data_IF_463379683804
#
_entry.id   IF_463379683804
#
_cell.length_a   1.000
_cell.length_b   1.000
_cell.length_c   1.000
_cell.angle_alpha   90.00
_cell.angle_beta   90.00
_cell.angle_gamma   90.00
#
_symmetry.space_group_name_H-M   'P 1'
#
loop_
_entity.id
_entity.type
_entity.pdbx_description
1 polymer ?
#
# COMPACT_ATOMS: atom_id res chain seq x y z
N UNK A 1 2.25 -24.81 -10.49
CA UNK A 1 2.54 -23.54 -10.31
C UNK A 1 1.43 -22.57 -10.85
N UNK A 2 1.26 -23.13 -12.19
CA UNK A 2 0.31 -22.40 -13.41
C UNK A 2 -1.36 -22.35 -13.13
N UNK A 3 -1.64 -24.44 -12.25
CA UNK A 3 -2.78 -24.25 -11.94
C UNK A 3 -3.41 -23.54 -10.79
N UNK A 4 -2.38 -23.34 -9.91
CA UNK A 4 -2.54 -22.24 -8.32
C UNK A 4 -3.23 -20.90 -8.93
N UNK A 5 -2.09 -20.31 -9.78
CA UNK A 5 -2.38 -18.89 -10.43
C UNK A 5 -3.69 -19.20 -11.03
N UNK A 6 -4.19 -19.87 -11.80
CA UNK A 6 -5.33 -19.92 -13.03
C UNK A 6 -6.45 -20.33 -11.54
N UNK A 7 -6.20 -21.40 -10.82
CA UNK A 7 -7.55 -21.27 -9.39
C UNK A 7 -7.59 -19.54 -8.74
N UNK A 8 -6.77 -19.19 -8.08
CA UNK A 8 -6.52 -18.15 -7.17
C UNK A 8 -7.09 -17.07 -8.21
N UNK A 9 -6.89 -16.57 -9.73
CA UNK A 9 -8.03 -15.79 -10.25
C UNK A 9 -9.36 -16.06 -10.59
N UNK A 10 -9.56 -17.25 -10.61
CA UNK A 10 -10.84 -17.83 -10.94
C UNK A 10 -11.78 -17.50 -9.21
N UNK A 11 -11.33 -17.66 -8.61
CA UNK A 11 -11.73 -17.23 -7.07
C UNK A 11 -11.64 -16.08 -6.85
N UNK A 12 -10.83 -15.55 -7.42
CA UNK A 12 -10.66 -13.63 -7.05
C UNK A 12 -11.83 -13.11 -8.05
N UNK A 13 -11.98 -13.86 -9.31
CA UNK A 13 -13.28 -13.05 -10.24
C UNK A 13 -14.34 -13.71 -9.72
N UNK A 14 -14.41 -14.67 -8.95
CA UNK A 14 -16.03 -14.79 -8.24
C UNK A 14 -16.35 -14.18 -6.60
N UNK A 15 -15.21 -13.82 -6.64
CA UNK A 15 -15.28 -13.26 -5.10
C UNK A 15 -16.09 -11.11 -6.02
N UNK A 16 -14.76 -11.16 -6.30
CA UNK A 16 -15.18 -9.59 -7.18
C UNK A 16 -16.80 -9.04 -7.93
N UNK A 17 -17.07 -10.78 -8.58
CA UNK A 17 -18.07 -10.20 -8.80
C UNK A 17 -19.43 -10.31 -7.73
N UNK A 18 -18.94 -11.26 -7.25
CA UNK A 18 -20.41 -11.82 -5.78
C UNK A 18 -20.28 -9.40 -4.82
N UNK A 19 -18.55 -9.02 -4.58
CA UNK A 19 -18.86 -8.11 -3.86
C UNK A 19 -19.30 -7.02 -4.42
N UNK A 20 -19.23 -7.25 -6.15
CA UNK A 20 -19.77 -5.87 -6.34
C UNK A 20 -21.40 -6.18 -6.71
N UNK A 21 -22.01 -7.49 -7.00
CA UNK A 21 -23.30 -7.59 -6.95
C UNK A 21 -23.76 -7.09 -5.31
N UNK A 22 -23.25 -8.03 -4.55
CA UNK A 22 -23.69 -7.27 -2.85
C UNK A 22 -23.95 -5.72 -2.81
N UNK A 23 -22.69 -5.29 -3.13
CA UNK A 23 -22.89 -3.57 -3.49
C UNK A 23 -23.88 -2.96 -4.19
N UNK A 24 -24.28 -3.25 -5.65
CA UNK A 24 -25.38 -2.71 -6.37
C UNK A 24 -26.73 -3.15 -5.81
N UNK A 25 -26.51 -4.32 -5.05
CA UNK A 25 -28.34 -4.49 -4.18
C UNK A 25 -28.08 -4.49 -2.97
N UNK A 26 -27.44 -3.27 -2.66
CA UNK A 26 -27.60 -2.62 -1.38
C UNK A 26 -26.79 -4.02 -0.14
N UNK A 27 -26.34 -4.80 0.06
CA UNK A 27 -26.15 -6.05 0.87
C UNK A 27 -24.83 -5.87 1.54
N UNK A 28 -24.33 -5.03 0.40
CA UNK A 28 -22.77 -4.36 0.72
C UNK A 28 -22.93 -3.13 0.78
N UNK A 29 -22.08 -2.58 2.41
CA UNK A 29 -21.86 -1.15 2.25
C UNK A 29 -20.93 -0.90 2.50
N UNK A 30 -20.40 0.40 2.14
CA UNK A 30 -19.23 0.62 2.47
C UNK A 30 -19.15 0.98 3.63
N UNK A 31 -17.81 1.18 4.50
CA UNK A 31 -17.63 1.57 5.94
C UNK A 31 -17.12 3.16 5.50
N UNK A 32 -18.02 3.90 5.50
CA UNK A 32 -17.44 5.31 5.02
C UNK A 32 -17.41 5.80 6.55
N UNK A 33 -15.79 6.39 7.16
CA UNK A 33 -15.38 6.96 8.16
C UNK A 33 -16.37 8.58 8.25
N UNK A 34 -17.20 9.10 8.77
CA UNK A 34 -17.42 10.14 8.24
C UNK A 34 -16.45 11.20 8.95
N UNK A 35 -16.40 12.67 8.96
CA UNK A 35 -15.83 13.77 9.47
C UNK A 35 -13.83 13.23 9.41
N UNK A 36 -13.87 11.96 9.15
CA UNK A 36 -12.29 11.76 9.66
C UNK A 36 -10.90 12.74 9.25
N UNK A 37 -11.29 13.07 7.84
CA UNK A 37 -10.63 13.75 6.90
C UNK A 37 -9.91 15.07 7.10
N UNK A 38 -10.57 15.91 7.88
CA UNK A 38 -10.41 17.10 8.01
C UNK A 38 -8.98 17.74 8.35
N UNK A 39 -8.68 16.73 9.42
CA UNK A 39 -7.32 17.85 10.12
C UNK A 39 -5.62 17.64 9.27
N UNK A 40 -5.38 18.79 9.23
CA UNK A 40 -4.48 19.31 8.34
C UNK A 40 -3.05 18.37 8.74
N UNK A 41 -3.33 18.24 10.12
CA UNK A 41 -1.92 17.69 10.51
C UNK A 41 -1.78 16.06 9.66
N UNK A 42 -2.89 15.47 9.40
CA UNK A 42 -2.82 14.33 8.85
C UNK A 42 -2.39 14.88 7.49
N UNK A 43 -2.58 15.48 6.82
CA UNK A 43 -1.95 16.50 5.46
C UNK A 43 -0.47 16.04 5.30
N UNK A 44 0.13 17.34 6.25
CA UNK A 44 1.29 17.30 7.00
C UNK A 44 2.37 16.28 6.94
N UNK A 45 1.72 15.25 7.98
CA UNK A 45 2.31 14.13 7.85
C UNK A 45 2.63 13.43 6.71
N UNK A 46 1.65 13.37 5.99
CA UNK A 46 1.61 12.85 4.54
C UNK A 46 2.95 13.17 3.31
N UNK A 47 2.95 14.66 3.53
CA UNK A 47 3.85 15.52 2.94
C UNK A 47 5.09 15.51 3.59
N UNK A 48 5.02 15.10 5.08
CA UNK A 48 6.31 14.97 5.84
C UNK A 48 6.76 13.93 5.26
N UNK A 49 5.98 12.16 5.22
CA UNK A 49 6.74 10.97 4.80
C UNK A 49 6.87 11.19 3.34
N UNK A 50 6.12 11.80 2.64
CA UNK A 50 6.01 11.72 1.17
C UNK A 50 7.65 12.62 0.54
N UNK A 51 7.84 13.29 1.39
CA UNK A 51 8.68 14.53 0.78
C UNK A 51 9.98 13.51 1.25
N UNK A 52 10.31 13.18 2.58
CA UNK A 52 11.33 12.45 3.08
C UNK A 52 11.72 10.98 2.95
N UNK A 53 10.64 10.53 2.21
CA UNK A 53 11.35 8.86 1.51
C UNK A 53 11.57 9.41 0.62
N UNK A 54 10.85 10.20 -0.60
CA UNK A 54 11.91 10.61 -2.05
C UNK A 54 12.89 11.01 -2.01
N UNK A 55 12.88 11.87 -0.55
CA UNK A 55 14.37 12.33 -0.73
C UNK A 55 15.64 11.54 -0.59
N UNK A 56 14.79 10.64 0.74
CA UNK A 56 15.61 9.38 0.88
C UNK A 56 15.73 8.56 -0.04
N UNK A 57 15.36 7.93 -1.56
CA UNK A 57 15.24 7.41 -2.44
C UNK A 57 16.33 8.07 -3.54
N UNK A 58 15.59 8.94 -3.89
CA UNK A 58 16.83 9.75 -4.63
C UNK A 58 18.13 9.92 -4.38
N UNK A 59 18.56 9.76 -2.52
CA UNK A 59 19.86 10.73 -2.49
C UNK A 59 20.54 8.82 -2.03
N UNK A 60 19.65 8.03 -1.55
CA UNK A 60 20.26 7.11 -1.80
C UNK A 60 20.84 6.45 -2.73
N UNK A 61 19.98 6.35 -4.40
CA UNK A 61 20.67 6.18 -5.06
C UNK A 61 21.13 7.24 -6.14
N UNK A 62 21.69 8.00 -5.45
CA UNK A 62 22.47 8.97 -6.27
C UNK A 62 24.21 8.86 -6.03
N UNK A 63 25.28 9.18 -6.42
CA UNK A 63 26.66 9.54 -6.85
C UNK A 63 26.88 10.76 -5.83
N UNK A 64 25.78 11.30 -4.60
CA UNK A 64 25.97 12.21 -4.16
C UNK A 64 26.50 11.89 -2.64
N UNK A 65 27.50 12.57 -2.17
CA UNK A 65 28.40 12.62 -1.17
C UNK A 65 27.22 11.85 0.22
N UNK A 66 27.96 10.75 0.44
CA UNK A 66 26.86 9.78 2.03
C UNK A 66 26.22 8.88 1.14
N UNK A 67 25.73 8.87 -0.15
CA UNK A 67 24.78 8.21 -0.40
C UNK A 67 23.67 7.29 0.05
N UNK A 68 24.15 5.97 0.59
CA UNK A 68 23.25 5.29 1.55
C UNK A 68 23.43 5.57 2.69
N UNK A 69 24.44 5.84 3.34
CA UNK A 69 24.62 6.87 4.17
C UNK A 69 23.44 7.80 4.66
N UNK A 70 23.37 8.39 4.45
CA UNK A 70 21.93 9.85 4.01
C UNK A 70 20.61 9.07 3.54
N UNK A 71 20.68 8.40 2.85
CA UNK A 71 19.39 8.11 2.36
C UNK A 71 18.70 7.59 3.29
N UNK A 72 19.43 6.59 4.29
CA UNK A 72 18.73 5.21 4.89
C UNK A 72 17.90 6.17 6.44
N UNK A 73 19.00 6.79 7.15
CA UNK A 73 18.25 7.89 7.67
C UNK A 73 16.75 8.57 7.48
N UNK A 74 17.32 9.56 6.23
CA UNK A 74 15.69 10.10 5.77
C UNK A 74 14.99 9.19 5.39
N UNK A 75 14.88 8.02 5.61
CA UNK A 75 13.46 6.87 4.84
C UNK A 75 13.18 6.65 6.36
N UNK A 76 14.17 5.93 7.18
CA UNK A 76 13.71 5.91 8.85
C UNK A 76 13.01 7.35 9.43
N UNK A 77 13.62 8.58 9.22
CA UNK A 77 13.09 9.53 9.42
C UNK A 77 11.56 9.86 8.91
N UNK A 78 11.48 9.65 7.82
CA UNK A 78 9.50 9.61 6.91
C UNK A 78 8.74 8.75 7.55
N UNK A 79 9.51 7.68 7.88
CA UNK A 79 8.62 6.75 8.71
C UNK A 79 8.12 7.58 9.88
N UNK A 80 9.28 7.30 10.74
CA UNK A 80 8.84 8.00 12.35
C UNK A 80 8.42 9.33 12.38
N UNK A 81 8.54 10.05 11.44
CA UNK A 81 7.39 11.60 11.22
C UNK A 81 6.04 10.95 11.16
N UNK A 82 6.25 10.78 9.79
CA UNK A 82 4.81 10.01 9.30
C UNK A 82 3.51 9.62 10.08
N UNK A 83 4.44 8.28 11.42
CA UNK A 83 3.94 8.32 12.09
C UNK A 83 3.52 9.08 13.57
N UNK A 84 4.40 9.71 13.71
CA UNK A 84 4.53 10.46 14.84
C UNK A 84 3.68 11.94 15.14
N UNK A 85 4.07 12.52 13.81
CA UNK A 85 3.06 13.87 13.36
C UNK A 85 1.63 13.92 13.73
N UNK A 86 1.11 12.81 13.20
CA UNK A 86 -0.41 13.08 13.05
C UNK A 86 -0.89 13.42 15.02
N UNK A 87 0.30 12.51 15.79
CA UNK A 87 -0.19 13.42 17.23
C UNK A 87 0.19 13.81 17.67
N UNK A 88 1.77 14.77 17.12
CA UNK A 88 2.14 15.81 17.74
C UNK A 88 1.64 16.86 17.16
N UNK A 89 1.68 16.98 15.83
CA UNK A 89 1.05 18.12 15.32
C UNK A 89 -0.43 18.52 15.32
N UNK A 90 -1.11 17.76 16.21
CA UNK A 90 -2.86 18.07 16.37
C UNK A 90 -2.85 19.35 16.79
N UNK A 91 -3.90 19.57 16.04
CA UNK A 91 -4.60 20.84 16.46
C UNK A 91 -5.28 20.77 17.53
N UNK A 92 -5.43 22.51 18.48
CA UNK A 92 -6.35 22.70 19.65
C UNK A 92 -7.69 22.02 19.48
N UNK A 93 -8.25 20.90 20.35
CA UNK A 93 -9.66 20.46 20.34
C UNK A 93 -9.52 19.04 19.71
N UNK A 94 -8.68 18.66 19.12
CA UNK A 94 -8.30 16.98 18.83
C UNK A 94 -7.94 16.15 19.41
N UNK A 95 -8.52 15.27 19.77
CA UNK A 95 -8.20 14.18 20.52
C UNK A 95 -7.37 12.92 19.71
N UNK A 96 -6.55 12.71 21.02
CA UNK A 96 -5.77 11.32 20.30
C UNK A 96 -6.96 10.05 19.45
N UNK A 97 -8.10 9.87 20.42
CA UNK A 97 -9.12 9.09 19.93
C UNK A 97 -9.58 9.82 18.46
N UNK A 98 -8.99 10.97 18.01
CA UNK A 98 -9.90 11.17 16.58
C UNK A 98 -9.06 11.08 15.73
N UNK A 99 -7.73 11.43 16.14
CA UNK A 99 -6.17 10.61 14.98
C UNK A 99 -6.59 9.51 14.50
N UNK A 100 -6.51 8.38 16.11
CA UNK A 100 -6.84 7.05 16.39
C UNK A 100 -8.02 6.80 15.06
N UNK A 101 -8.83 7.16 14.84
CA UNK A 101 -10.06 7.29 14.29
C UNK A 101 -10.29 7.43 13.00
N UNK A 102 -9.56 8.80 12.75
CA UNK A 102 -9.18 9.36 11.05
C UNK A 102 -8.25 8.12 10.54
N UNK A 103 -7.12 7.67 11.23
CA UNK A 103 -5.98 6.80 10.19
C UNK A 103 -6.69 5.60 9.93
N UNK A 104 -8.05 5.21 10.96
CA UNK A 104 -8.21 3.70 10.83
C UNK A 104 -8.01 2.57 11.71
N UNK A 105 -7.10 2.94 12.99
CA UNK A 105 -7.00 2.80 13.79
C UNK A 105 -7.45 2.08 14.76
N UNK A 106 -8.20 1.33 14.61
CA UNK A 106 -9.09 0.49 15.22
C UNK A 106 -9.65 -0.79 14.93
N UNK A 107 -10.58 -1.54 15.71
CA UNK A 107 -10.56 -2.67 15.52
C UNK A 107 -11.48 -3.35 14.17
N UNK A 108 -12.53 -2.40 13.92
CA UNK A 108 -13.64 -2.12 13.35
C UNK A 108 -14.18 -3.28 13.74
N UNK A 109 -14.37 -4.54 13.19
CA UNK A 109 -15.86 -5.36 13.72
C UNK A 109 -15.12 -6.30 14.46
N UNK A 110 -13.56 -6.23 14.74
CA UNK A 110 -12.91 -7.51 15.15
C UNK A 110 -11.53 -7.99 14.44
N UNK A 111 -10.45 -7.52 15.20
CA UNK A 111 -9.24 -7.74 14.46
C UNK A 111 -9.44 -9.22 13.56
N UNK A 112 -9.96 -9.86 13.91
CA UNK A 112 -9.98 -11.23 13.03
C UNK A 112 -10.70 -11.69 11.83
N UNK A 113 -12.00 -10.64 12.11
CA UNK A 113 -12.98 -10.51 10.96
C UNK A 113 -12.14 -9.41 10.03
N UNK A 114 -11.57 -8.44 10.51
CA UNK A 114 -10.40 -7.79 9.31
C UNK A 114 -9.85 -8.50 8.77
N UNK A 115 -8.77 -9.11 9.42
CA UNK A 115 -7.57 -9.72 9.41
C UNK A 115 -8.86 -11.10 8.02
N UNK A 116 -9.67 -11.69 8.22
CA UNK A 116 -10.18 -12.43 7.19
C UNK A 116 -11.04 -11.57 6.08
N UNK A 117 -11.34 -10.48 5.90
CA UNK A 117 -11.65 -9.32 5.02
C UNK A 117 -10.10 -9.23 4.26
N UNK A 118 -9.08 -9.14 4.87
CA UNK A 118 -7.63 -8.67 4.06
C UNK A 118 -7.66 -9.55 3.00
N UNK A 119 -7.59 -10.86 3.94
CA UNK A 119 -7.55 -12.22 2.98
C UNK A 119 -8.67 -11.88 1.79
N UNK A 120 -9.43 -12.48 2.11
CA UNK A 120 -10.72 -12.54 1.10
C UNK A 120 -10.76 -11.41 -0.10
N UNK A 121 -9.65 -9.97 0.64
CA UNK A 121 -10.06 -8.45 -0.44
C UNK A 121 -8.65 -8.97 -1.12
N UNK A 122 -7.90 -9.59 -0.58
CA UNK A 122 -6.47 -9.49 -1.26
C UNK A 122 -6.75 -10.92 -3.08
N UNK A 123 -7.42 -11.63 -2.36
CA UNK A 123 -7.99 -12.89 -3.50
C UNK A 123 -9.14 -12.51 -4.22
N UNK A 124 -10.00 -11.66 -3.71
CA UNK A 124 -11.06 -11.09 -5.14
C UNK A 124 -10.42 -9.76 -5.74
N UNK A 125 -9.41 -9.17 -5.36
CA UNK A 125 -8.81 -8.11 -5.75
C UNK A 125 -7.46 -8.65 -6.68
N UNK A 126 -6.99 -10.09 -6.64
CA UNK A 126 -6.06 -10.52 -7.90
C UNK A 126 -6.58 -10.05 -9.49
N UNK A 127 -7.62 -10.35 -9.77
CA UNK A 127 -7.87 -10.03 -11.31
C UNK A 127 -7.71 -8.25 -11.81
N UNK A 128 -7.57 -7.61 -10.79
CA UNK A 128 -7.25 -6.18 -10.97
C UNK A 128 -6.20 -5.88 -11.28
N UNK A 129 -5.25 -6.63 -10.18
CA UNK A 129 -3.45 -6.19 -10.06
C UNK A 129 -3.43 -6.78 -11.66
N UNK A 130 -3.62 -8.37 -11.87
CA UNK A 130 -3.58 -9.36 -13.24
C UNK A 130 -3.18 -7.99 -14.53
N UNK A 131 -4.56 -7.00 -14.47
CA UNK A 131 -4.35 -6.35 -15.32
C UNK A 131 -3.55 -5.33 -15.45
N UNK A 132 -3.10 -4.84 -13.93
CA UNK A 132 -1.88 -3.75 -13.83
C UNK A 132 -0.61 -4.34 -14.24
N UNK A 133 -0.80 -5.82 -13.90
CA UNK A 133 0.66 -6.52 -14.47
C UNK A 133 0.91 -6.89 -15.88
N UNK A 134 -0.05 -7.01 -16.52
CA UNK A 134 -0.42 -7.46 -17.93
C UNK A 134 0.07 -5.77 -18.65
N UNK A 135 -0.51 -4.58 -18.34
CA UNK A 135 0.01 -3.09 -18.59
C UNK A 135 1.66 -3.02 -18.45
N UNK A 136 1.79 -3.36 -17.27
CA UNK A 136 3.51 -3.70 -16.85
C UNK A 136 4.31 -4.13 -18.15
N UNK A 137 4.05 -5.41 -17.98
CA UNK A 137 4.68 -5.97 -19.12
C UNK A 137 4.66 -5.40 -20.43
N UNK A 138 3.48 -5.49 -20.92
CA UNK A 138 3.02 -4.78 -22.25
C UNK A 138 4.12 -3.89 -22.89
N UNK A 139 4.33 -2.28 -21.71
CA UNK A 139 4.86 -1.63 -21.26
C UNK A 139 6.10 -1.91 -21.87
N UNK A 140 7.08 -2.82 -20.43
CA UNK A 140 8.15 -3.13 -20.87
C UNK A 140 8.89 -3.70 -22.20
N UNK A 141 7.82 -4.69 -22.42
CA UNK A 141 7.64 -5.26 -23.97
C UNK A 141 8.24 -4.23 -25.23
N UNK A 142 7.48 -3.03 -24.99
CA UNK A 142 7.54 -2.11 -26.48
C UNK A 142 8.51 -1.10 -25.93
N UNK A 143 8.55 -0.84 -24.62
CA UNK A 143 9.38 0.34 -24.74
C UNK A 143 11.41 -0.30 -24.53
N UNK A 144 11.48 -1.35 -23.71
CA UNK A 144 12.39 -2.11 -23.27
C UNK A 144 12.76 -1.47 -22.01
N UNK A 145 11.86 -0.74 -21.02
CA UNK A 145 12.19 -0.01 -19.79
C UNK A 145 12.37 -1.09 -19.08
N UNK A 146 13.27 -1.02 -17.83
CA UNK A 146 13.16 -2.09 -16.31
C UNK A 146 12.07 -1.53 -15.60
N UNK A 147 11.01 -2.81 -15.17
CA UNK A 147 10.75 -2.40 -14.38
C UNK A 147 10.74 -3.87 -13.23
N UNK A 148 11.93 -4.15 -12.76
CA UNK A 148 12.25 -4.79 -11.67
C UNK A 148 12.63 -4.52 -10.38
N UNK A 149 12.41 -5.02 -9.36
CA UNK A 149 12.80 -4.36 -7.90
C UNK A 149 14.33 -4.23 -7.96
N UNK A 150 14.90 -2.92 -7.50
CA UNK A 150 16.46 -3.11 -6.90
C UNK A 150 16.82 -4.37 -6.14
N UNK A 151 15.80 -4.59 -5.30
CA UNK A 151 16.29 -5.17 -3.97
C UNK A 151 16.58 -7.28 -4.29
N UNK A 152 16.19 -6.68 -5.81
CA UNK A 152 16.10 -8.61 -6.27
C UNK A 152 17.66 -9.14 -5.66
N UNK A 153 18.68 -8.70 -5.98
CA UNK A 153 20.41 -9.10 -6.02
C UNK A 153 20.24 -9.29 -4.60
N UNK A 154 20.02 -8.42 -3.45
CA UNK A 154 19.80 -8.45 -2.20
C UNK A 154 19.31 -10.17 -1.41
N UNK A 155 18.41 -10.11 -2.48
CA UNK A 155 17.84 -11.50 -2.30
C UNK A 155 18.38 -12.93 -1.88
N UNK A 156 19.64 -12.76 -2.87
CA UNK A 156 20.19 -13.99 -3.04
C UNK A 156 21.43 -14.01 -2.19
N UNK A 157 21.18 -12.50 -1.24
CA UNK A 157 22.39 -13.06 -0.18
C UNK A 157 22.21 -13.51 1.28
N UNK A 158 23.07 -13.58 2.00
CA UNK A 158 22.58 -14.27 3.44
C UNK A 158 21.73 -14.81 3.96
N UNK A 159 21.33 -16.11 4.09
CA UNK A 159 19.77 -16.35 4.72
C UNK A 159 19.74 -15.23 6.06
N UNK A 160 20.17 -14.73 6.79
CA UNK A 160 19.52 -13.74 7.99
C UNK A 160 19.02 -12.29 7.00
N UNK A 161 19.97 -11.60 5.93
CA UNK A 161 19.49 -10.64 5.08
C UNK A 161 18.29 -11.11 4.49
N UNK A 162 18.41 -12.01 3.76
CA UNK A 162 17.18 -12.42 3.13
C UNK A 162 15.37 -12.47 4.04
N UNK A 163 15.84 -12.70 5.88
CA UNK A 163 14.62 -13.25 6.53
C UNK A 163 14.75 -11.26 7.06
N UNK A 164 15.58 -10.75 6.75
CA UNK A 164 15.38 -9.08 7.30
C UNK A 164 14.54 -8.59 6.03
N UNK A 165 14.85 -8.28 4.98
CA UNK A 165 14.10 -8.24 3.25
C UNK A 165 12.89 -8.59 3.51
N UNK A 166 12.39 -9.79 4.02
CA UNK A 166 11.23 -10.16 3.69
C UNK A 166 10.26 -9.93 4.58
N UNK A 167 10.69 -9.69 6.44
CA UNK A 167 10.28 -9.08 7.47
C UNK A 167 9.64 -7.57 6.98
N UNK A 168 10.94 -6.99 6.87
CA UNK A 168 10.38 -5.60 6.39
C UNK A 168 9.64 -5.57 5.00
N UNK A 169 9.82 -5.79 3.78
CA UNK A 169 8.68 -5.81 3.21
C UNK A 169 7.09 -6.94 3.03
N UNK A 170 7.07 -7.47 3.80
CA UNK A 170 5.89 -8.00 4.37
C UNK A 170 4.97 -7.75 5.11
N UNK A 171 6.17 -6.77 6.68
CA UNK A 171 5.24 -6.18 7.95
C UNK A 171 5.40 -4.71 7.76
N UNK A 172 6.84 -4.25 7.96
CA UNK A 172 6.89 -2.94 8.67
C UNK A 172 6.42 -2.20 7.57
N UNK A 173 6.85 -2.46 6.03
CA UNK A 173 6.49 -1.43 5.17
C UNK A 173 4.74 -1.44 4.83
N UNK A 174 3.98 -2.53 4.53
CA UNK A 174 2.91 -2.65 4.81
C UNK A 174 1.95 -1.91 5.43
N UNK A 175 2.87 -1.93 6.96
CA UNK A 175 2.02 -1.18 8.25
C UNK A 175 2.70 0.48 7.68
N UNK A 176 3.28 1.05 7.23
CA UNK A 176 3.83 2.34 7.92
C UNK A 176 3.09 3.44 6.35
N UNK A 177 3.02 2.37 5.63
CA UNK A 177 2.34 2.37 4.11
C UNK A 177 1.35 2.86 3.89
N UNK A 178 0.18 1.91 4.43
CA UNK A 178 -1.15 2.08 4.75
C UNK A 178 -1.34 3.04 5.69
N UNK A 179 -1.21 3.04 6.63
CA UNK A 179 -1.06 4.40 7.71
C UNK A 179 -0.93 5.54 7.10
N UNK A 180 -0.04 5.83 6.11
CA UNK A 180 0.02 6.93 5.54
C UNK A 180 -0.62 7.37 4.43
N UNK A 181 -0.90 6.33 3.29
CA UNK A 181 -1.73 6.58 2.47
C UNK A 181 -2.74 5.75 2.14
N UNK A 182 -3.88 5.18 3.52
CA UNK A 182 -5.27 4.62 3.57
C UNK A 182 -5.48 5.15 5.06
N UNK A 183 -4.50 5.55 5.81
CA UNK A 183 -5.06 6.51 6.90
C UNK A 183 -5.10 8.11 6.62
N UNK A 184 -3.79 8.55 6.42
CA UNK A 184 -3.72 9.45 6.47
C UNK A 184 -4.41 10.62 4.96
N UNK A 185 -3.27 10.49 4.08
CA UNK A 185 -4.31 10.62 2.43
C UNK A 185 -5.46 10.27 2.06
N UNK A 186 -5.67 9.12 1.96
CA UNK A 186 -6.60 8.82 1.56
C UNK A 186 -8.34 9.40 2.41
N UNK A 187 -8.08 9.07 3.86
CA UNK A 187 -9.14 10.21 4.63
C UNK A 187 -9.13 11.60 4.35
N UNK A 188 -8.44 12.15 4.09
CA UNK A 188 -8.47 13.70 3.55
C UNK A 188 -8.82 13.76 1.73
N UNK A 189 -8.38 12.95 1.20
CA UNK A 189 -8.67 13.44 -0.47
C UNK A 189 -10.38 12.77 -0.90
N UNK A 190 -10.88 11.45 0.11
CA UNK A 190 -12.02 11.26 -0.09
C UNK A 190 -13.07 12.51 0.47
N UNK A 191 -12.54 13.52 1.26
CA UNK A 191 -13.35 14.25 1.67
C UNK A 191 -14.07 15.31 0.77
N UNK A 192 -13.16 15.06 -0.07
CA UNK A 192 -12.81 16.30 -1.44
C UNK A 192 -13.22 16.06 -2.46
N UNK A 193 -12.80 14.55 -3.38
CA UNK A 193 -13.11 14.02 -4.05
C UNK A 193 -14.31 12.67 -4.13
N UNK A 194 -14.59 12.01 -5.16
CA UNK A 194 -15.49 10.90 -4.95
C UNK A 194 -14.72 9.72 -4.73
N UNK A 195 -14.68 8.52 -4.06
CA UNK A 195 -13.56 8.09 -3.13
C UNK A 195 -13.27 7.44 -4.08
N UNK A 196 -13.82 6.65 -5.18
CA UNK A 196 -12.80 6.26 -6.76
C UNK A 196 -11.96 7.24 -6.94
N UNK A 197 -12.21 8.44 -6.93
CA UNK A 197 -11.10 9.27 -7.79
C UNK A 197 -10.20 9.29 -6.74
N UNK A 198 -10.05 9.65 -5.69
CA UNK A 198 -9.27 9.28 -4.35
C UNK A 198 -8.40 8.22 -4.29
N UNK A 199 -9.22 6.90 -4.47
CA UNK A 199 -8.60 5.61 -4.88
C UNK A 199 -7.19 5.65 -6.42
N UNK A 200 -7.93 5.99 -6.94
CA UNK A 200 -7.02 5.90 -8.47
C UNK A 200 -5.73 7.14 -8.33
N UNK A 201 -6.19 8.45 -7.74
CA UNK A 201 -5.03 9.60 -7.58
C UNK A 201 -3.47 8.54 -6.10
N UNK A 202 -4.46 7.73 -5.13
CA UNK A 202 -3.20 7.33 -4.42
C UNK A 202 -2.48 6.16 -4.77
N UNK A 203 -3.44 5.36 -5.97
CA UNK A 203 -2.57 4.19 -6.30
C UNK A 203 -1.52 4.87 -7.39
N UNK A 204 -1.82 5.71 -8.00
CA UNK A 204 -0.75 6.27 -8.98
C UNK A 204 0.10 6.76 -8.71
N UNK A 205 -0.26 7.63 -7.74
CA UNK A 205 0.83 8.18 -6.82
C UNK A 205 1.85 7.48 -5.93
N UNK A 206 0.86 5.92 -5.35
CA UNK A 206 1.89 5.20 -4.64
C UNK A 206 2.69 4.30 -5.72
N UNK A 207 2.10 3.70 -6.99
CA UNK A 207 3.31 3.36 -8.12
C UNK A 207 4.32 4.32 -8.47
N UNK A 208 4.05 5.48 -8.35
CA UNK A 208 5.34 6.41 -8.99
C UNK A 208 6.36 6.65 -8.17
N UNK A 209 6.18 6.28 -7.03
CA UNK A 209 7.37 6.60 -5.86
C UNK A 209 8.05 5.45 -5.50
N UNK A 210 7.55 4.50 -6.25
CA UNK A 210 8.17 3.00 -6.05
C UNK A 210 9.21 2.73 -6.97
N UNK A 211 10.13 2.25 -6.14
CA UNK A 211 11.78 2.09 -7.22
C UNK A 211 11.94 1.50 -8.72
N UNK A 212 10.74 0.95 -9.04
CA UNK A 212 10.67 -0.18 -10.04
C UNK A 212 10.63 0.90 -11.61
N UNK A 213 10.31 1.65 -11.51
CA UNK A 213 10.38 3.08 -12.88
C UNK A 213 9.26 3.18 -13.22
N UNK A 214 9.09 4.22 -14.35
CA UNK A 214 7.78 4.43 -14.39
C UNK A 214 6.85 3.24 -15.38
N UNK A 215 7.56 2.20 -15.93
CA UNK A 215 7.09 1.00 -16.75
C UNK A 215 6.19 0.01 -15.46
N UNK A 216 6.51 0.33 -14.07
CA UNK A 216 6.27 -0.79 -12.73
C UNK A 216 4.92 0.52 -12.90
N UNK A 217 4.78 1.35 -12.82
CA UNK A 217 3.55 1.84 -12.37
C UNK A 217 2.21 1.66 -12.43
N UNK A 218 2.06 1.14 -13.76
CA UNK A 218 0.37 0.08 -13.37
C UNK A 218 0.24 -1.11 -12.85
N UNK A 219 1.59 -2.00 -12.52
CA UNK A 219 1.16 -2.87 -11.58
C UNK A 219 1.02 -2.17 -10.12
N UNK A 220 1.57 -1.30 -9.87
CA UNK A 220 1.97 -1.09 -8.53
C UNK A 220 0.70 -0.01 -8.02
N UNK A 221 0.30 0.75 -8.92
CA UNK A 221 -0.92 1.17 -8.85
C UNK A 221 -2.14 1.02 -8.57
N UNK A 222 -2.51 -0.40 -9.55
CA UNK A 222 -3.32 -1.43 -9.08
C UNK A 222 -3.25 -1.97 -7.51
N UNK A 223 -2.36 -2.20 -6.95
CA UNK A 223 -2.14 -2.38 -5.88
C UNK A 223 -2.30 -1.31 -4.85
N UNK A 224 -2.04 -0.45 -5.18
CA UNK A 224 -2.20 1.20 -4.40
C UNK A 224 -3.58 1.40 -4.43
N UNK A 225 -4.31 1.21 -5.63
CA UNK A 225 -5.65 1.07 -5.20
C UNK A 225 -6.91 0.49 -4.90
N UNK A 226 -6.66 -1.10 -5.65
CA UNK A 226 -6.98 -2.01 -4.10
C UNK A 226 -6.89 -1.85 -2.45
N UNK A 227 -5.76 -1.66 -2.43
CA UNK A 227 -5.76 -1.15 -0.52
C UNK A 227 -6.75 -0.09 -0.39
N UNK A 228 -6.70 0.87 -1.37
CA UNK A 228 -7.75 1.89 -0.80
C UNK A 228 -9.50 1.47 -1.29
N UNK A 229 -9.26 0.85 -1.26
CA UNK A 229 -11.11 0.24 -1.84
C UNK A 229 -11.20 -0.86 -0.49
N UNK A 230 -10.24 -1.48 0.05
CA UNK A 230 -10.58 -2.49 1.14
C UNK A 230 -10.09 -1.38 2.13
N UNK A 231 -9.85 -0.36 2.59
CA UNK A 231 -9.85 1.24 3.41
C UNK A 231 -11.31 1.79 3.26
N UNK A 232 -11.97 1.52 2.09
CA UNK A 232 -13.04 2.10 1.86
C UNK A 232 -14.52 1.16 2.56
N UNK A 233 -13.89 -0.09 2.36
CA UNK A 233 -14.88 -0.98 2.46
C UNK A 233 -14.98 -1.02 4.23
N UNK A 234 -13.90 -0.88 4.91
CA UNK A 234 -13.67 -1.61 5.70
C UNK A 234 -13.51 -0.55 7.01
N UNK A 235 -13.38 0.53 6.45
CA UNK A 235 -13.06 1.96 7.77
C UNK A 235 -11.76 1.53 8.47
N UNK A 236 -11.24 0.41 8.73
CA UNK A 236 -10.23 -0.02 9.56
C UNK A 236 -8.77 -0.15 8.94
N UNK A 237 -8.20 0.25 8.68
CA UNK A 237 -6.80 -0.17 7.86
C UNK A 237 -6.01 -1.87 8.73
N UNK A 238 -6.77 -2.59 9.57
CA UNK A 238 -6.18 -3.41 9.10
C UNK A 238 -6.38 -4.48 8.04
N UNK A 239 -7.69 -4.87 7.30
CA UNK A 239 -7.88 -5.38 6.31
C UNK A 239 -6.91 -4.92 4.83
N UNK A 240 -6.31 -3.39 4.63
CA UNK A 240 -5.71 -3.43 3.74
C UNK A 240 -4.32 -3.66 4.20
N UNK A 241 -3.77 -3.38 5.16
CA UNK A 241 -2.36 -4.16 6.02
C UNK A 241 -2.42 -5.23 5.80
N UNK A 242 -3.10 -5.97 6.16
CA UNK A 242 -3.33 -7.53 5.55
C UNK A 242 -2.72 -8.31 4.11
N UNK A 243 -3.81 -7.33 3.51
CA UNK A 243 -3.77 -7.65 2.04
C UNK A 243 -2.50 -7.34 0.80
N UNK A 244 -1.72 -6.00 1.80
CA UNK A 244 -0.47 -5.76 1.20
C UNK A 244 0.53 -6.44 2.04
N UNK A 245 0.50 -6.65 3.35
CA UNK A 245 1.05 -7.92 4.13
C UNK A 245 1.37 -9.04 3.32
N UNK A 246 0.19 -9.64 2.17
CA UNK A 246 0.07 -10.94 1.48
C UNK A 246 1.17 -10.24 0.15
N UNK A 247 0.98 -9.28 -0.40
CA UNK A 247 1.14 -9.06 -1.91
C UNK A 247 2.43 -8.82 -1.55
N UNK A 248 3.02 -8.03 -1.04
CA UNK A 248 4.83 -8.18 -0.51
C UNK A 248 5.20 -9.17 -0.28
N UNK A 249 4.57 -9.89 0.50
CA UNK A 249 5.49 -11.71 1.31
C UNK A 249 5.57 -12.32 -0.09
N UNK A 250 4.16 -12.38 -0.60
CA UNK A 250 3.95 -13.55 -1.66
C UNK A 250 5.47 -12.61 -2.62
N UNK A 251 5.15 -11.54 -3.33
CA UNK A 251 6.24 -11.65 -4.05
C UNK A 251 7.92 -11.44 -3.35
N UNK A 252 8.48 -11.57 -2.63
CA UNK A 252 9.69 -11.31 -2.13
C UNK A 252 9.83 -13.09 -1.73
N UNK A 253 8.77 -13.62 -1.40
CA UNK A 253 8.91 -14.59 -1.36
C UNK A 253 9.28 -16.00 -2.66
N UNK A 254 8.46 -15.51 -3.92
CA UNK A 254 8.10 -16.00 -5.21
C UNK A 254 9.50 -15.55 -6.03
N UNK A 255 10.14 -14.34 -5.66
CA UNK A 255 11.48 -13.62 -6.65
C UNK A 255 12.89 -14.30 -5.30
N UNK A 256 12.76 -14.61 -3.98
CA UNK A 256 13.91 -15.17 -3.47
C UNK A 256 14.12 -16.55 -4.07
N UNK A 257 12.55 -16.96 -3.92
CA UNK A 257 12.90 -18.78 -3.99
C UNK A 257 13.50 -18.85 -5.78
N UNK A 258 12.85 -18.02 -6.22
CA UNK A 258 12.97 -18.36 -7.84
C UNK A 258 14.81 -18.16 -7.94
N UNK A 259 15.15 -16.79 -7.37
CA UNK A 259 16.72 -16.38 -7.50
C UNK A 259 17.79 -17.72 -7.16
N UNK A 260 17.34 -18.32 -6.06
CA UNK A 260 18.05 -19.05 -5.19
C UNK A 260 17.90 -20.50 -5.22
#
# INVERSE_FOLDING_TARGET
FLAVVVVALLVGVALLVTGVVLLLTGKLRFAIAEGAGRDVALLEAFALYLGLMTAGLVWGASDLPGGRAVGLPLLVLAFALGIGWPFLGRREGTTTTDIRRALGLHRGRGVLIETLAGVAGYIALLPVMALGILITFTLTRISGADASHPIGDELTGPLAVFILLTSFAAVFAPVSEELMFRGAFFGHLRTRVHWVAAAGIIGVIFGAIHPQGWAGVPAIAMVGFNMAVLRQWRGSIIAPIVAHALNNGTIVLMVGLALR
#
